data_IF_902501388866
#
_entry.id   IF_902501388866
#
_cell.length_a   1.000
_cell.length_b   1.000
_cell.length_c   1.000
_cell.angle_alpha   90.00
_cell.angle_beta   90.00
_cell.angle_gamma   90.00
#
_symmetry.space_group_name_H-M   'P 1'
#
loop_
_entity.id
_entity.type
_entity.pdbx_description
1 polymer ?
#
# COMPACT_ATOMS: atom_id res chain seq x y z
N UNK A 1 -40.69 -0.12 12.00
CA UNK A 1 -41.30 -0.85 10.42
C UNK A 1 -41.36 0.63 9.51
N UNK A 2 -42.34 1.61 10.00
CA UNK A 2 -42.56 2.43 8.95
C UNK A 2 -41.35 3.36 8.85
N UNK A 3 -40.68 3.70 9.38
CA UNK A 3 -39.55 4.73 8.87
C UNK A 3 -38.90 3.55 8.08
N UNK A 4 -38.40 2.85 8.20
CA UNK A 4 -38.08 1.65 7.50
C UNK A 4 -38.27 1.28 6.07
N UNK A 5 -39.54 1.48 5.67
CA UNK A 5 -40.18 1.29 4.66
C UNK A 5 -40.18 3.05 3.92
N UNK A 6 -40.23 3.71 4.84
CA UNK A 6 -40.13 5.50 4.39
C UNK A 6 -38.74 5.28 3.44
N UNK A 7 -37.75 4.96 4.50
CA UNK A 7 -36.11 5.13 3.70
C UNK A 7 -36.50 4.08 2.57
N UNK A 8 -36.77 2.69 2.77
CA UNK A 8 -36.71 2.31 1.31
C UNK A 8 -37.54 2.58 -0.16
N UNK A 9 -38.44 2.97 0.44
CA UNK A 9 -39.23 3.77 -0.83
C UNK A 9 -38.57 4.99 -1.38
N UNK A 10 -38.06 5.85 -0.85
CA UNK A 10 -37.14 7.16 -1.00
C UNK A 10 -36.08 6.80 -1.69
N UNK A 11 -35.32 5.89 -1.34
CA UNK A 11 -34.02 5.56 -1.78
C UNK A 11 -34.14 4.57 -3.44
N UNK A 12 -35.53 3.69 -3.39
CA UNK A 12 -35.94 3.46 -4.83
C UNK A 12 -35.97 4.49 -5.52
N UNK A 13 -37.05 5.36 -4.91
CA UNK A 13 -37.53 6.51 -5.71
C UNK A 13 -36.09 7.78 -6.44
N UNK A 14 -34.93 7.35 -5.56
CA UNK A 14 -33.85 8.16 -5.97
C UNK A 14 -33.00 7.09 -6.73
N UNK A 15 -32.67 5.88 -6.62
CA UNK A 15 -32.28 4.91 -7.63
C UNK A 15 -32.52 5.05 -9.14
N UNK A 16 -34.16 4.95 -9.28
CA UNK A 16 -34.55 4.43 -10.45
C UNK A 16 -34.53 5.79 -11.55
N UNK A 17 -34.44 7.34 -10.64
CA UNK A 17 -33.46 8.53 -10.95
C UNK A 17 -32.42 8.54 -11.80
N UNK A 18 -31.30 8.10 -11.06
CA UNK A 18 -29.92 7.63 -10.99
C UNK A 18 -30.00 6.87 -11.49
N UNK A 19 -30.70 5.97 -12.00
CA UNK A 19 -30.11 4.76 -12.67
C UNK A 19 -30.21 5.03 -14.28
N UNK A 20 -31.24 5.98 -14.86
CA UNK A 20 -31.74 6.34 -16.40
C UNK A 20 -30.26 7.82 -16.68
N UNK A 21 -30.03 8.37 -15.38
CA UNK A 21 -28.88 9.36 -15.92
C UNK A 21 -28.01 8.86 -15.80
N UNK A 22 -27.19 7.29 -15.01
CA UNK A 22 -26.58 6.96 -15.60
C UNK A 22 -26.04 5.71 -16.43
N UNK A 23 -26.93 5.51 -16.87
CA UNK A 23 -26.86 5.18 -18.76
C UNK A 23 -26.43 5.91 -19.55
N UNK A 24 -27.21 6.92 -19.55
CA UNK A 24 -26.16 8.42 -20.55
C UNK A 24 -24.94 8.65 -20.38
N UNK A 25 -24.95 8.73 -18.52
CA UNK A 25 -23.11 9.16 -18.40
C UNK A 25 -22.40 7.81 -18.88
N UNK A 26 -22.60 6.54 -18.70
CA UNK A 26 -21.79 5.53 -19.62
C UNK A 26 -21.40 5.46 -20.37
N UNK A 27 -22.72 6.01 -21.42
CA UNK A 27 -22.82 5.93 -23.07
C UNK A 27 -21.26 7.03 -23.37
N UNK A 28 -21.34 8.41 -23.08
CA UNK A 28 -20.96 9.13 -22.54
C UNK A 28 -19.31 8.87 -22.45
N UNK A 29 -19.43 8.62 -21.28
CA UNK A 29 -17.75 7.97 -20.79
C UNK A 29 -17.55 6.73 -21.96
N UNK A 30 -18.10 6.03 -22.07
CA UNK A 30 -17.23 5.36 -23.20
C UNK A 30 -17.09 5.95 -24.71
N UNK A 31 -17.79 7.11 -25.27
CA UNK A 31 -17.08 7.99 -26.34
C UNK A 31 -16.12 8.50 -26.03
N UNK A 32 -16.16 9.51 -24.99
CA UNK A 32 -15.05 9.93 -24.12
C UNK A 32 -14.05 9.46 -24.09
N UNK A 33 -13.77 8.13 -23.68
CA UNK A 33 -12.35 7.40 -23.24
C UNK A 33 -11.65 6.87 -24.97
N UNK A 34 -12.63 6.70 -25.37
CA UNK A 34 -12.58 6.74 -27.03
C UNK A 34 -11.40 7.94 -27.52
N UNK A 35 -12.42 8.79 -27.15
CA UNK A 35 -11.52 10.18 -27.97
C UNK A 35 -10.01 9.89 -27.23
N UNK A 36 -10.09 10.10 -25.60
CA UNK A 36 -8.52 10.54 -25.29
C UNK A 36 -7.85 9.44 -26.03
N UNK A 37 -7.81 8.19 -25.60
CA UNK A 37 -7.55 7.42 -26.22
C UNK A 37 -6.64 7.70 -28.05
N UNK A 38 -7.81 8.45 -28.84
CA UNK A 38 -7.02 8.93 -29.91
C UNK A 38 -5.82 10.38 -30.03
N UNK A 39 -6.15 11.28 -29.15
CA UNK A 39 -5.45 12.09 -28.40
C UNK A 39 -4.31 11.70 -27.79
N UNK A 40 -3.11 12.32 -28.44
CA UNK A 40 -1.71 11.69 -27.73
C UNK A 40 -1.40 10.35 -27.80
N UNK A 41 -1.91 9.52 -29.22
CA UNK A 41 -2.05 8.26 -29.08
C UNK A 41 -0.45 7.47 -28.68
N UNK A 42 0.47 8.25 -29.37
CA UNK A 42 1.97 7.64 -28.89
C UNK A 42 2.14 7.94 -27.06
N UNK A 43 1.52 8.60 -26.32
CA UNK A 43 1.56 8.54 -25.14
C UNK A 43 1.08 7.34 -24.24
N UNK A 44 1.90 6.93 -23.56
CA UNK A 44 0.94 4.78 -23.14
C UNK A 44 0.06 5.94 -22.30
N UNK A 45 -0.96 4.75 -22.12
CA UNK A 45 -2.32 4.99 -21.36
C UNK A 45 -2.33 3.51 -20.72
N UNK A 46 -2.61 3.29 -19.55
CA UNK A 46 -3.46 2.09 -18.88
C UNK A 46 -4.48 2.40 -18.96
N UNK A 47 -5.48 1.51 -18.75
CA UNK A 47 -7.34 1.33 -18.39
C UNK A 47 -7.17 1.48 -16.86
N UNK A 48 -8.87 1.59 -16.19
CA UNK A 48 -9.22 1.96 -15.26
C UNK A 48 -8.46 0.65 -14.22
N UNK A 49 -8.55 1.06 -13.28
CA UNK A 49 -8.14 -0.51 -12.61
C UNK A 49 -9.73 -1.13 -12.36
N UNK A 50 -10.08 -2.43 -12.30
CA UNK A 50 -11.48 -2.85 -12.48
C UNK A 50 -11.08 -4.72 -11.94
N UNK A 51 -10.78 -4.23 -11.19
CA UNK A 51 -10.33 -5.83 -10.25
C UNK A 51 -9.69 -7.18 -11.26
N UNK A 52 -8.88 -6.85 -11.73
CA UNK A 52 -8.07 -7.70 -12.80
C UNK A 52 -6.38 -7.72 -12.36
N UNK A 53 -6.34 -8.58 -12.75
CA UNK A 53 -4.33 -8.43 -12.79
C UNK A 53 -3.83 -7.37 -13.38
N UNK A 54 -2.92 -6.70 -12.50
CA UNK A 54 -2.26 -5.57 -13.39
C UNK A 54 -0.87 -5.65 -12.63
N UNK A 55 0.09 -4.76 -13.75
CA UNK A 55 1.31 -4.61 -12.96
C UNK A 55 2.01 -3.05 -13.15
N UNK A 56 2.65 -2.94 -11.96
CA UNK A 56 2.96 -1.67 -12.03
C UNK A 56 4.55 -1.62 -11.59
N UNK A 57 5.55 -0.94 -12.32
CA UNK A 57 6.33 -0.64 -11.72
C UNK A 57 7.34 1.02 -11.03
N UNK A 58 8.89 0.95 -10.42
CA UNK A 58 9.05 2.22 -10.32
C UNK A 58 10.57 1.65 -9.08
N UNK A 59 10.57 2.66 -8.70
CA UNK A 59 11.62 3.01 -7.59
C UNK A 59 11.44 3.35 -6.33
N UNK A 60 12.44 2.07 -5.36
CA UNK A 60 12.65 3.15 -3.60
C UNK A 60 12.99 4.54 -4.17
N UNK A 61 12.15 5.18 -3.19
CA UNK A 61 12.88 6.40 -3.32
C UNK A 61 11.45 7.58 -2.00
N UNK A 62 12.46 8.50 -1.43
CA UNK A 62 11.90 9.03 -0.48
C UNK A 62 11.27 10.45 -1.33
N UNK A 63 10.97 11.08 -0.03
CA UNK A 63 9.81 12.30 -0.93
C UNK A 63 9.78 13.90 0.08
N UNK A 64 9.14 14.65 -0.37
CA UNK A 64 9.05 16.39 0.33
C UNK A 64 7.97 16.17 0.24
N UNK A 65 7.28 16.26 1.59
CA UNK A 65 5.77 16.27 1.99
C UNK A 65 5.37 17.96 1.72
N UNK A 66 6.36 18.84 2.13
CA UNK A 66 5.97 19.86 2.40
C UNK A 66 7.99 20.69 2.64
N UNK A 67 7.67 22.30 2.15
CA UNK A 67 9.42 22.67 2.52
C UNK A 67 9.63 22.69 3.86
N UNK A 68 11.22 22.29 3.56
CA UNK A 68 11.88 22.01 4.59
C UNK A 68 11.82 20.60 5.39
N UNK A 69 10.75 19.63 5.08
CA UNK A 69 10.65 18.57 5.49
C UNK A 69 10.87 17.43 4.10
N UNK A 70 12.06 16.47 4.48
CA UNK A 70 12.31 15.05 3.82
C UNK A 70 12.13 13.80 4.91
N UNK A 71 11.14 13.08 3.98
CA UNK A 71 10.35 11.86 4.39
C UNK A 71 11.99 11.09 3.41
N UNK A 72 12.51 9.63 4.48
CA UNK A 72 13.29 9.13 3.76
C UNK A 72 12.47 7.70 3.05
N UNK A 73 13.36 6.90 2.24
CA UNK A 73 12.63 6.01 2.01
C UNK A 73 12.40 4.73 2.62
N UNK A 74 12.43 4.44 4.16
CA UNK A 74 12.77 3.63 4.70
C UNK A 74 12.62 3.56 6.38
N UNK A 75 12.27 2.83 6.70
CA UNK A 75 12.05 2.99 8.41
C UNK A 75 12.57 1.89 8.94
N UNK A 76 12.82 1.83 10.05
CA UNK A 76 13.34 0.54 11.33
C UNK A 76 12.73 0.52 12.25
N UNK A 77 13.35 -0.77 13.17
CA UNK A 77 12.87 -0.91 14.48
C UNK A 77 13.03 0.35 15.56
N UNK A 78 13.49 1.27 15.38
CA UNK A 78 13.59 2.51 16.05
C UNK A 78 12.59 3.27 16.39
N UNK A 79 11.99 3.24 14.95
CA UNK A 79 10.24 4.25 14.87
C UNK A 79 9.28 3.43 15.75
N UNK A 80 9.42 1.46 16.24
CA UNK A 80 8.58 0.82 16.73
C UNK A 80 9.10 1.42 18.37
N UNK A 81 10.74 1.53 18.76
CA UNK A 81 10.09 2.10 20.23
C UNK A 81 9.46 3.96 20.84
N UNK A 82 10.56 4.06 19.55
CA UNK A 82 9.90 5.89 19.50
C UNK A 82 8.86 6.22 19.98
N UNK A 83 7.58 4.95 19.04
CA UNK A 83 6.33 5.19 18.91
C UNK A 83 5.38 4.68 19.84
N UNK A 84 5.91 3.86 20.78
CA UNK A 84 5.67 2.81 22.08
C UNK A 84 4.97 3.40 23.16
N UNK A 85 3.52 3.04 23.08
CA UNK A 85 2.72 3.78 23.98
C UNK A 85 2.05 3.12 25.09
N UNK A 86 2.39 2.18 25.87
CA UNK A 86 1.05 1.04 26.41
C UNK A 86 0.27 1.79 27.50
N UNK A 87 -0.41 3.22 26.84
CA UNK A 87 -2.13 3.62 27.38
C UNK A 87 -2.70 3.72 26.20
N UNK A 88 -2.05 3.85 24.82
CA UNK A 88 -2.65 3.73 23.71
C UNK A 88 -2.49 2.70 23.03
N UNK A 89 -3.97 1.79 22.77
CA UNK A 89 -4.09 0.66 22.21
C UNK A 89 -3.59 1.19 20.60
N UNK A 90 -3.49 1.73 20.09
CA UNK A 90 -2.70 1.68 18.65
C UNK A 90 -1.44 1.49 18.31
N UNK A 91 -0.87 1.93 19.62
CA UNK A 91 0.69 1.83 19.54
C UNK A 91 1.02 1.61 20.90
N UNK A 92 0.36 -0.10 21.45
CA UNK A 92 0.81 -0.85 22.51
C UNK A 92 1.72 -1.90 21.69
N UNK A 93 2.85 -2.01 21.95
CA UNK A 93 3.84 -3.10 21.68
C UNK A 93 4.09 -4.28 22.15
N UNK A 94 4.03 -5.30 22.22
CA UNK A 94 4.09 -6.22 22.99
C UNK A 94 5.11 -6.71 23.54
N UNK A 95 5.79 -6.89 24.65
CA UNK A 95 6.68 -6.87 25.31
C UNK A 95 8.17 -7.67 24.79
N UNK A 96 7.90 -9.09 24.27
CA UNK A 96 8.42 -9.79 23.45
C UNK A 96 9.30 -9.19 22.28
N UNK A 97 8.33 -7.78 21.44
CA UNK A 97 9.28 -6.90 20.45
C UNK A 97 9.89 -6.37 21.07
N UNK A 98 9.35 -5.59 21.76
CA UNK A 98 10.39 -4.54 22.56
C UNK A 98 11.62 -5.19 23.04
N UNK A 99 11.70 -6.15 23.85
CA UNK A 99 12.95 -7.42 24.14
C UNK A 99 13.65 -7.31 22.93
N UNK A 100 13.19 -7.92 21.95
CA UNK A 100 13.88 -8.49 20.52
C UNK A 100 14.29 -6.94 20.04
N UNK A 101 14.03 -5.82 20.13
CA UNK A 101 14.75 -4.50 19.86
C UNK A 101 15.79 -3.88 20.51
N UNK A 102 15.28 -3.52 22.10
CA UNK A 102 16.29 -3.66 22.54
C UNK A 102 18.00 -4.54 22.94
N UNK A 103 17.74 -5.43 22.85
CA UNK A 103 18.66 -6.76 22.84
C UNK A 103 19.47 -6.44 21.47
N UNK A 104 19.06 -5.93 20.33
CA UNK A 104 18.94 -6.35 19.14
C UNK A 104 19.49 -8.03 18.42
N UNK A 105 18.31 -8.38 18.81
CA UNK A 105 18.68 -10.19 18.71
C UNK A 105 17.62 -9.81 17.29
N UNK A 106 18.18 -9.58 16.16
CA UNK A 106 17.50 -9.18 14.57
C UNK A 106 18.46 -10.62 13.54
N UNK A 107 19.40 -11.37 14.41
CA UNK A 107 20.27 -12.18 13.52
C UNK A 107 20.55 -11.65 11.98
N UNK A 108 20.26 -12.35 11.15
CA UNK A 108 20.37 -11.94 9.15
C UNK A 108 19.62 -10.90 9.37
N UNK A 109 18.58 -10.69 9.37
CA UNK A 109 17.68 -9.90 9.06
C UNK A 109 18.10 -8.19 8.96
N UNK A 110 18.68 -7.65 9.86
CA UNK A 110 19.31 -6.92 10.18
C UNK A 110 20.63 -6.11 9.63
N UNK A 111 21.21 -4.65 9.25
CA UNK A 111 21.96 -4.11 8.89
C UNK A 111 22.91 -3.66 10.01
N UNK A 112 23.83 -3.23 9.70
CA UNK A 112 24.53 -2.60 11.09
C UNK A 112 23.65 -2.30 12.53
N UNK A 113 22.94 -3.76 12.97
CA UNK A 113 22.12 -3.15 14.00
C UNK A 113 20.50 -2.55 13.44
N UNK A 114 20.80 -2.17 12.68
CA UNK A 114 19.58 -1.35 12.24
C UNK A 114 18.13 -2.49 11.54
N UNK A 115 17.68 -2.97 12.06
CA UNK A 115 16.19 -3.75 11.38
C UNK A 115 15.44 -2.92 10.78
N UNK A 116 15.10 -2.82 9.32
CA UNK A 116 14.19 -2.28 8.75
C UNK A 116 12.90 -2.82 8.91
N UNK A 117 11.72 -1.99 8.72
CA UNK A 117 10.61 -2.05 9.10
C UNK A 117 9.57 -2.13 7.60
N UNK A 118 9.69 -1.12 7.53
CA UNK A 118 8.78 -0.57 5.71
C UNK A 118 9.51 0.19 5.22
N UNK A 119 9.25 0.14 3.59
CA UNK A 119 9.72 1.00 2.70
C UNK A 119 8.92 2.03 2.27
N UNK A 120 9.30 2.79 1.41
CA UNK A 120 8.42 3.40 0.16
C UNK A 120 8.90 3.62 -1.13
N UNK A 121 8.06 3.55 -2.18
CA UNK A 121 8.44 3.52 -4.07
C UNK A 121 6.96 4.53 -4.27
N UNK A 122 7.69 4.81 -5.60
CA UNK A 122 6.45 5.53 -6.74
C UNK A 122 5.73 4.24 -7.21
N UNK A 123 5.67 3.26 -7.05
CA UNK A 123 5.00 2.31 -7.34
C UNK A 123 3.04 2.79 -7.95
N UNK A 124 2.60 3.21 -8.36
CA UNK A 124 1.03 3.17 -8.96
C UNK A 124 0.29 2.30 -8.44
N UNK A 125 -0.79 2.61 -7.12
CA UNK A 125 -1.52 1.31 -6.20
C UNK A 125 -2.85 2.29 -6.17
N UNK A 126 -3.41 1.20 -5.85
CA UNK A 126 -4.82 1.69 -5.38
C UNK A 126 -5.75 0.54 -4.35
N UNK A 127 -6.97 0.41 -4.05
CA UNK A 127 -7.34 -0.27 -3.29
C UNK A 127 -7.59 -1.52 -4.21
N UNK A 128 -6.99 -2.70 -3.48
CA UNK A 128 -7.37 -3.64 -4.15
C UNK A 128 -5.85 -4.10 -3.95
N UNK A 129 -4.96 -3.59 -3.93
CA UNK A 129 -3.26 -3.97 -4.22
C UNK A 129 -3.00 -4.51 -2.82
N UNK A 130 -3.14 -4.22 -1.89
CA UNK A 130 -3.01 -4.74 -0.20
C UNK A 130 -2.69 -6.75 -0.11
N UNK A 131 -1.59 -6.70 0.18
CA UNK A 131 -1.12 -7.93 -0.01
C UNK A 131 -0.21 -8.16 -1.46
N UNK A 132 0.24 -7.02 -2.22
CA UNK A 132 0.56 -7.51 -3.46
C UNK A 132 2.28 -7.71 -3.28
N UNK A 133 2.91 -9.02 -4.02
CA UNK A 133 4.55 -8.70 -3.96
C UNK A 133 5.33 -7.41 -4.77
N UNK A 134 6.16 -6.83 -3.90
CA UNK A 134 7.06 -6.28 -4.24
C UNK A 134 8.54 -7.11 -4.65
N UNK A 135 8.87 -6.71 -5.80
CA UNK A 135 9.89 -7.76 -6.67
C UNK A 135 11.05 -6.71 -6.98
N UNK A 136 12.27 -7.12 -6.92
CA UNK A 136 13.09 -6.64 -7.21
C UNK A 136 13.43 -6.50 -8.85
N UNK A 137 14.72 -5.95 -9.24
CA UNK A 137 14.65 -6.26 -11.16
C UNK A 137 15.72 -7.42 -11.19
N UNK A 138 15.78 -9.19 -10.48
CA UNK A 138 15.32 -9.61 -11.01
C UNK A 138 14.30 -10.60 -10.68
N UNK A 139 13.19 -10.27 -10.05
CA UNK A 139 11.68 -11.05 -9.68
C UNK A 139 12.16 -11.57 -8.18
N UNK A 140 12.39 -10.99 -7.57
CA UNK A 140 12.94 -11.59 -5.78
C UNK A 140 12.04 -10.64 -5.23
N UNK A 141 11.48 -11.12 -4.56
CA UNK A 141 10.50 -10.28 -3.17
C UNK A 141 10.89 -9.46 -2.25
N UNK A 142 11.30 -8.64 -2.65
CA UNK A 142 11.65 -7.80 -1.15
C UNK A 142 10.72 -6.61 -0.34
N UNK A 143 9.69 -7.18 -0.82
CA UNK A 143 8.29 -6.65 0.42
C UNK A 143 7.49 -6.70 0.09
N UNK A 144 6.23 -6.58 0.83
CA UNK A 144 4.46 -6.58 0.70
C UNK A 144 3.84 -5.39 0.81
N UNK A 145 3.34 -4.91 -0.36
CA UNK A 145 2.82 -4.23 -0.19
C UNK A 145 1.22 -3.78 0.61
N UNK A 146 1.57 -2.82 1.09
CA UNK A 146 -0.18 -2.76 2.43
C UNK A 146 -0.68 -1.45 2.03
N UNK A 147 -0.57 -0.36 1.94
CA UNK A 147 -1.01 1.08 1.95
C UNK A 147 -0.40 1.77 1.17
N UNK A 148 -1.10 3.15 0.80
CA UNK A 148 -0.91 4.26 0.17
C UNK A 148 -0.32 5.40 0.94
N UNK A 149 0.54 6.37 0.84
CA UNK A 149 0.53 7.57 1.71
C UNK A 149 -0.17 8.31 1.50
N UNK A 150 -0.58 9.42 2.37
CA UNK A 150 -1.63 10.76 2.25
C UNK A 150 -1.75 11.57 1.52
N UNK A 151 -0.11 12.02 0.66
CA UNK A 151 -0.26 12.56 -0.19
C UNK A 151 -1.25 11.63 -1.61
N UNK A 152 -0.77 10.68 -1.69
CA UNK A 152 -1.38 9.75 -3.37
C UNK A 152 -3.14 9.88 -3.02
N UNK A 153 -3.85 10.20 -1.82
CA UNK A 153 -4.86 9.72 -1.75
C UNK A 153 -5.89 10.30 -3.08
N UNK A 154 -5.47 10.71 -3.79
CA UNK A 154 -6.10 11.45 -5.32
C UNK A 154 -5.39 10.34 -6.19
N UNK A 155 -4.81 9.42 -6.24
CA UNK A 155 -4.10 8.84 -7.23
C UNK A 155 -5.27 8.09 -8.34
N UNK A 156 -6.31 7.63 -7.55
CA UNK A 156 -7.64 7.33 -8.50
C UNK A 156 -7.75 8.01 -9.34
N UNK A 157 -7.57 9.33 -9.19
CA UNK A 157 -8.05 10.43 -10.40
C UNK A 157 -6.74 10.92 -11.25
N UNK A 158 -5.87 11.05 -10.96
CA UNK A 158 -4.67 11.70 -11.08
C UNK A 158 -3.20 11.03 -10.34
N UNK A 159 -2.59 10.16 -10.53
CA UNK A 159 -1.04 9.75 -10.24
C UNK A 159 -0.56 11.27 -10.29
N UNK A 160 0.44 11.43 -9.13
CA UNK A 160 1.28 12.36 -8.97
C UNK A 160 2.79 11.96 -8.25
N UNK A 161 3.70 11.78 -9.45
CA UNK A 161 5.24 10.95 -9.13
C UNK A 161 5.70 11.46 -7.93
N UNK A 162 6.03 13.19 -7.93
CA UNK A 162 6.33 13.26 -6.56
C UNK A 162 6.33 13.01 -5.20
N UNK A 163 4.43 13.23 -5.23
CA UNK A 163 4.02 13.13 -3.92
C UNK A 163 3.31 11.76 -3.59
N UNK A 164 3.07 10.74 -4.50
CA UNK A 164 2.45 9.68 -4.52
C UNK A 164 3.29 8.47 -4.10
N UNK A 165 3.01 7.34 -3.23
CA UNK A 165 4.16 6.32 -2.87
C UNK A 165 3.04 4.94 -2.02
N UNK A 166 3.35 4.08 -2.75
CA UNK A 166 3.06 2.79 -2.39
C UNK A 166 4.13 2.42 -0.85
N UNK A 167 3.20 2.29 -0.13
CA UNK A 167 3.77 1.42 1.68
C UNK A 167 4.27 -0.04 1.27
N UNK A 168 5.23 -0.74 1.71
CA UNK A 168 5.26 -1.44 1.62
C UNK A 168 6.47 -2.22 3.23
N UNK A 169 5.78 -3.34 3.80
CA UNK A 169 6.53 -4.22 4.34
C UNK A 169 7.64 -4.42 4.00
N UNK A 170 8.83 -4.12 4.55
CA UNK A 170 10.11 -5.09 4.31
C UNK A 170 10.19 -6.55 4.59
N UNK A 171 10.46 -7.25 3.46
CA UNK A 171 10.50 -8.79 3.48
C UNK A 171 11.69 -9.29 4.56
N UNK A 172 12.46 -8.50 5.28
CA UNK A 172 13.59 -8.63 6.24
C UNK A 172 12.53 -8.68 7.90
N UNK A 173 12.08 -7.70 7.90
CA UNK A 173 10.63 -7.45 8.95
C UNK A 173 10.15 -8.97 9.01
N UNK A 174 8.97 -9.03 7.93
CA UNK A 174 8.36 -10.55 7.80
C UNK A 174 9.07 -11.50 8.59
N UNK A 175 9.99 -12.06 7.69
CA UNK A 175 10.82 -12.71 7.57
C UNK A 175 11.77 -12.81 9.59
N UNK A 176 11.91 -11.71 9.73
CA UNK A 176 12.04 -11.65 11.92
C UNK A 176 11.51 -11.43 11.89
N UNK A 177 10.03 -11.32 11.83
CA UNK A 177 8.46 -11.72 12.61
C UNK A 177 8.84 -13.12 13.09
N UNK A 178 8.56 -13.90 11.54
CA UNK A 178 8.92 -15.72 11.56
C UNK A 178 9.39 -16.04 12.70
N UNK A 179 10.62 -15.37 12.33
CA UNK A 179 11.79 -16.32 13.42
C UNK A 179 12.40 -16.36 14.54
N UNK A 180 12.24 -14.44 14.85
CA UNK A 180 12.69 -14.49 16.12
C UNK A 180 10.97 -14.21 16.90
N UNK A 181 10.39 -13.82 16.46
CA UNK A 181 9.02 -13.37 17.13
C UNK A 181 7.96 -14.03 17.16
N UNK A 182 8.14 -15.15 16.92
CA UNK A 182 6.97 -16.11 16.18
C UNK A 182 7.40 -17.53 16.72
N UNK A 183 8.86 -17.73 16.64
CA UNK A 183 9.24 -19.09 16.71
C UNK A 183 9.24 -20.16 15.42
N UNK A 184 8.62 -19.46 14.26
CA UNK A 184 8.20 -20.14 12.94
C UNK A 184 9.42 -20.37 12.12
N UNK A 185 10.36 -20.92 12.86
CA UNK A 185 11.40 -20.87 11.51
C UNK A 185 11.59 -21.87 10.85
N UNK A 186 10.77 -23.42 11.19
CA UNK A 186 10.49 -24.00 10.03
C UNK A 186 9.64 -23.36 8.91
N UNK A 187 8.94 -22.35 8.88
CA UNK A 187 8.65 -22.02 7.10
C UNK A 187 9.88 -21.26 6.63
N UNK A 188 10.78 -20.85 7.17
CA UNK A 188 12.26 -20.58 6.38
C UNK A 188 12.25 -21.35 5.89
N UNK A 189 12.80 -22.97 5.64
CA UNK A 189 12.98 -23.85 6.02
C UNK A 189 12.17 -24.19 4.17
N UNK A 190 10.77 -23.78 4.19
CA UNK A 190 10.06 -24.09 2.79
C UNK A 190 10.25 -23.17 1.91
N UNK A 191 10.91 -21.57 2.37
CA UNK A 191 11.30 -20.72 1.01
C UNK A 191 12.77 -20.71 0.69
N UNK A 192 12.79 -20.19 -0.53
CA UNK A 192 14.00 -20.36 -1.54
C UNK A 192 14.54 -18.79 -1.05
N UNK A 193 15.52 -18.85 0.27
CA UNK A 193 16.06 -17.23 0.27
C UNK A 193 16.84 -17.38 -0.47
N UNK A 194 17.38 -15.82 -1.17
CA UNK A 194 18.68 -15.04 -1.53
C UNK A 194 19.32 -14.51 -1.12
N UNK A 195 20.46 -14.75 -0.98
CA UNK A 195 21.42 -13.91 -0.41
C UNK A 195 22.12 -13.24 -1.05
#
# INVERSE_FOLDING_TARGET
YVTSLTIFDKYKELYDSYSSASENYLKARKIYTKYLMSINADVPKYPDANFTLRLTFGSVGGFSPKDAVEYDFFTTHRGITEKADPSNPDFNVPSKLLNLCDQKDFGVYAKNNELPVCFITNNDITGGNSGSPVLNGKGELIGIAFDGNWEGLNSDIKYEEPYQKCIAVDIRYALFILDKYAGAGYLLNEMKLIR
#
